data_IF_886103180846
#
_entry.id   IF_886103180846
#
_cell.length_a   1.000
_cell.length_b   1.000
_cell.length_c   1.000
_cell.angle_alpha   90.00
_cell.angle_beta   90.00
_cell.angle_gamma   90.00
#
_symmetry.space_group_name_H-M   'P 1'
#
loop_
_entity.id
_entity.type
_entity.pdbx_description
1 polymer ?
#
# COMPACT_ATOMS: atom_id res chain seq x y z
N UNK A 1 40.16 -3.72 -15.79
CA UNK A 1 39.15 -4.34 -15.32
C UNK A 1 38.50 -3.68 -13.87
N UNK A 2 37.14 -3.20 -13.94
CA UNK A 2 37.09 -2.34 -12.54
C UNK A 2 35.61 -3.42 -11.62
N UNK A 3 36.33 -3.62 -10.60
CA UNK A 3 35.04 -4.44 -9.81
C UNK A 3 34.70 -3.08 -8.72
N UNK A 4 33.45 -3.89 -8.81
CA UNK A 4 32.28 -3.50 -7.69
C UNK A 4 32.35 -4.03 -6.55
N UNK A 5 33.29 -3.11 -5.29
CA UNK A 5 33.52 -3.72 -4.00
C UNK A 5 32.54 -3.55 -3.28
N UNK A 6 31.80 -4.94 -2.48
CA UNK A 6 30.70 -4.64 -1.85
C UNK A 6 30.85 -4.35 -0.34
N UNK A 7 30.03 -3.89 -0.02
CA UNK A 7 30.10 -3.39 1.80
C UNK A 7 29.01 -3.49 2.06
N UNK A 8 28.42 -3.50 3.67
CA UNK A 8 27.67 -3.57 4.23
C UNK A 8 27.70 -2.74 5.45
N UNK A 9 28.90 -1.71 5.61
CA UNK A 9 29.26 -0.96 6.50
C UNK A 9 30.18 0.41 6.82
N UNK A 10 30.22 0.87 7.35
CA UNK A 10 31.29 2.03 7.37
C UNK A 10 32.04 1.60 7.88
N UNK A 11 32.64 0.59 8.45
CA UNK A 11 34.12 -0.09 8.83
C UNK A 11 34.42 -0.60 7.60
N UNK A 12 33.11 -1.52 6.61
CA UNK A 12 34.06 -1.87 5.59
C UNK A 12 34.16 -0.92 4.39
N UNK A 13 33.81 -0.22 4.45
CA UNK A 13 33.99 1.50 3.36
C UNK A 13 35.63 1.49 3.39
N UNK A 14 35.66 1.61 5.21
CA UNK A 14 36.93 2.17 5.10
C UNK A 14 37.91 1.68 4.67
N UNK A 15 37.65 -0.07 4.20
CA UNK A 15 38.75 -1.08 4.16
C UNK A 15 38.67 -0.64 2.28
N UNK A 16 37.57 -0.38 2.01
CA UNK A 16 37.20 -0.26 0.76
C UNK A 16 38.18 0.85 -0.04
N UNK A 17 37.98 1.85 0.66
CA UNK A 17 38.51 3.27 0.36
C UNK A 17 39.94 3.21 0.50
N UNK A 18 40.55 2.27 1.33
CA UNK A 18 42.13 2.11 1.59
C UNK A 18 42.63 1.03 0.42
N UNK A 19 41.52 0.03 -0.13
CA UNK A 19 42.23 -0.19 -1.47
C UNK A 19 41.99 0.29 -2.81
N UNK A 20 41.80 1.74 -2.63
CA UNK A 20 41.61 2.87 -3.61
C UNK A 20 40.03 2.36 -4.55
N UNK A 21 39.26 1.22 -3.91
CA UNK A 21 37.85 0.84 -4.79
C UNK A 21 37.14 2.79 -5.12
N UNK A 22 36.85 2.44 -6.06
CA UNK A 22 35.96 3.87 -6.76
C UNK A 22 34.67 3.20 -6.89
N UNK A 23 34.22 1.86 -7.45
CA UNK A 23 33.02 1.49 -7.55
C UNK A 23 32.88 0.71 -6.56
N UNK A 24 31.76 1.57 -5.54
CA UNK A 24 31.36 0.67 -4.19
C UNK A 24 30.00 0.47 -4.60
N UNK A 25 29.52 -1.12 -4.30
CA UNK A 25 28.56 -1.78 -3.96
C UNK A 25 27.64 -0.91 -2.20
N UNK A 26 26.96 -1.07 -2.12
CA UNK A 26 26.37 -1.13 -0.99
C UNK A 26 25.45 -2.42 -0.69
N UNK A 27 25.24 -3.18 0.03
CA UNK A 27 24.58 -4.17 0.32
C UNK A 27 23.73 -4.15 1.75
N UNK A 28 22.64 -3.54 1.38
CA UNK A 28 21.88 -3.03 2.07
C UNK A 28 21.49 -4.47 3.05
N UNK A 29 21.26 -5.73 2.75
CA UNK A 29 21.26 -7.24 3.43
C UNK A 29 22.85 -7.58 4.23
N UNK A 30 22.50 -6.80 5.52
CA UNK A 30 23.65 -7.79 5.97
C UNK A 30 23.48 -9.87 5.84
N UNK A 31 24.70 -9.83 5.18
CA UNK A 31 24.93 -11.45 4.94
C UNK A 31 25.35 -12.40 6.14
N UNK A 32 25.19 -11.60 7.24
CA UNK A 32 25.46 -12.58 8.45
C UNK A 32 24.01 -12.99 9.20
N UNK A 33 23.49 -11.78 9.16
CA UNK A 33 22.30 -11.76 9.48
C UNK A 33 20.99 -12.26 9.13
N UNK A 34 21.29 -11.83 7.41
CA UNK A 34 19.81 -11.96 6.26
C UNK A 34 18.99 -10.76 6.52
N UNK A 35 18.87 -9.48 7.55
CA UNK A 35 18.57 -8.51 7.94
C UNK A 35 18.64 -6.98 6.46
N UNK A 36 17.50 -6.87 6.43
CA UNK A 36 17.86 -5.59 5.26
C UNK A 36 17.24 -4.21 6.05
N UNK A 37 18.85 -3.19 6.32
CA UNK A 37 18.09 -1.73 6.34
C UNK A 37 18.34 -1.10 5.00
N UNK A 38 17.27 -0.63 4.41
CA UNK A 38 17.40 0.56 3.37
C UNK A 38 17.65 1.99 3.98
N UNK A 39 18.32 1.82 4.86
CA UNK A 39 19.20 3.42 5.49
C UNK A 39 20.73 2.92 5.36
N UNK A 40 21.18 1.64 5.29
CA UNK A 40 22.63 1.34 5.08
C UNK A 40 22.89 2.13 4.12
N UNK A 41 22.71 2.36 3.05
CA UNK A 41 23.37 3.05 1.04
C UNK A 41 23.30 4.82 1.71
N UNK A 42 22.55 4.93 2.59
CA UNK A 42 22.15 6.52 3.12
C UNK A 42 23.74 6.88 3.74
N UNK A 43 23.62 6.29 5.07
CA UNK A 43 24.86 6.21 5.95
C UNK A 43 26.28 5.95 5.26
N UNK A 44 26.60 4.99 4.61
CA UNK A 44 27.76 4.85 3.38
C UNK A 44 27.91 6.46 2.52
N UNK A 45 26.93 6.64 2.37
CA UNK A 45 27.08 7.93 1.35
C UNK A 45 27.69 8.81 1.74
N UNK A 46 26.78 9.00 2.95
CA UNK A 46 27.10 10.39 3.68
C UNK A 46 28.63 9.95 4.56
N UNK A 47 29.10 8.90 5.05
CA UNK A 47 30.48 8.96 5.36
C UNK A 47 31.33 8.67 4.37
N UNK A 48 30.88 8.84 2.86
CA UNK A 48 31.61 9.44 2.22
C UNK A 48 32.41 10.52 1.53
N UNK A 49 31.08 11.88 2.18
CA UNK A 49 31.06 12.46 1.81
C UNK A 49 31.45 13.45 2.74
N UNK A 50 31.75 12.84 4.37
CA UNK A 50 32.74 13.24 5.64
C UNK A 50 34.03 13.25 5.70
N UNK A 51 33.99 12.54 4.25
CA UNK A 51 35.49 11.73 4.06
C UNK A 51 35.76 13.01 2.89
N UNK A 52 35.34 14.16 2.93
CA UNK A 52 35.76 14.89 1.53
C UNK A 52 35.69 14.47 0.32
N UNK A 53 35.19 13.26 0.22
CA UNK A 53 35.01 12.14 -1.01
C UNK A 53 33.88 12.85 -2.35
N UNK A 54 34.00 12.97 -3.13
CA UNK A 54 32.75 13.37 -4.22
C UNK A 54 31.90 12.08 -4.30
N UNK A 55 30.63 12.10 -4.47
CA UNK A 55 30.04 10.76 -5.03
C UNK A 55 29.77 11.21 -6.59
N UNK A 56 29.52 10.19 -7.52
CA UNK A 56 29.31 10.25 -8.70
C UNK A 56 30.50 10.23 -9.39
N UNK A 57 30.58 10.13 -10.98
CA UNK A 57 31.33 9.98 -12.16
C UNK A 57 32.84 9.96 -11.74
N UNK A 58 33.17 11.10 -11.21
CA UNK A 58 34.44 11.55 -11.20
C UNK A 58 34.72 11.30 -9.66
N UNK A 59 34.42 10.82 -9.40
CA UNK A 59 34.51 10.67 -7.47
C UNK A 59 34.47 8.83 -6.97
N UNK A 60 33.43 8.59 -6.17
CA UNK A 60 33.23 7.67 -6.04
C UNK A 60 31.70 6.75 -6.63
N UNK A 61 31.91 6.24 -7.13
CA UNK A 61 30.65 5.62 -8.07
C UNK A 61 29.94 4.53 -6.90
N UNK A 62 28.31 5.08 -6.40
CA UNK A 62 27.77 4.27 -5.58
C UNK A 62 26.65 3.73 -6.20
N UNK A 63 26.73 2.03 -5.70
CA UNK A 63 25.84 1.37 -5.81
C UNK A 63 24.44 0.64 -4.76
N UNK A 64 23.52 0.94 -4.95
CA UNK A 64 22.35 0.06 -3.98
C UNK A 64 22.61 -1.11 -4.33
N UNK A 65 22.20 -2.30 -2.84
CA UNK A 65 22.36 -3.48 -3.81
C UNK A 65 21.24 -3.98 -2.64
N UNK A 66 20.03 -5.33 -2.77
CA UNK A 66 19.20 -6.38 -1.93
C UNK A 66 18.50 -4.80 -1.48
N UNK A 67 17.16 -5.19 -1.13
CA UNK A 67 15.96 -4.86 -0.38
C UNK A 67 15.35 -3.80 -1.51
N UNK A 68 15.83 -3.64 -3.02
CA UNK A 68 14.75 -2.43 -3.96
C UNK A 68 13.65 -3.50 -4.54
N UNK A 69 12.36 -2.81 -4.06
CA UNK A 69 11.23 -3.48 -4.68
C UNK A 69 10.54 -2.45 -5.30
N UNK A 70 10.19 -1.17 -5.47
CA UNK A 70 9.88 0.28 -5.83
C UNK A 70 10.64 1.18 -6.46
N UNK A 71 10.08 1.93 -7.19
CA UNK A 71 10.86 3.37 -8.14
C UNK A 71 10.97 4.17 -7.01
N UNK A 72 10.43 4.23 -5.77
CA UNK A 72 10.46 5.02 -4.79
C UNK A 72 11.83 4.47 -3.86
N UNK A 73 12.24 3.11 -3.71
CA UNK A 73 13.61 3.22 -3.40
C UNK A 73 14.48 3.32 -4.24
N UNK A 74 14.45 3.37 -5.44
CA UNK A 74 15.33 3.76 -6.79
C UNK A 74 15.27 5.49 -6.32
N UNK A 75 14.45 6.24 -6.58
CA UNK A 75 14.82 7.64 -6.01
C UNK A 75 15.46 8.28 -4.48
N UNK A 76 14.54 7.05 -3.41
CA UNK A 76 16.13 6.89 -2.05
C UNK A 76 17.51 6.93 -2.56
N UNK A 77 17.41 6.02 -2.96
CA UNK A 77 19.23 5.96 -3.09
C UNK A 77 19.81 7.11 -4.08
N UNK A 78 18.90 7.55 -5.49
CA UNK A 78 19.53 8.56 -6.35
C UNK A 78 19.68 9.82 -5.37
N UNK A 79 18.71 9.61 -4.56
CA UNK A 79 18.65 11.36 -3.45
C UNK A 79 19.72 11.50 -2.54
N UNK A 80 20.04 9.68 -2.26
CA UNK A 80 21.62 9.31 -1.31
C UNK A 80 23.20 9.47 -2.50
N UNK A 81 23.17 9.89 -3.47
CA UNK A 81 24.01 9.61 -4.28
C UNK A 81 24.36 8.70 -5.00
N UNK A 82 23.68 7.36 -4.82
CA UNK A 82 23.46 6.31 -5.68
C UNK A 82 23.36 6.28 -7.19
N UNK A 83 24.29 5.79 -7.93
CA UNK A 83 24.43 5.69 -9.54
C UNK A 83 23.66 4.85 -10.00
N UNK A 84 23.24 4.03 -9.22
CA UNK A 84 22.50 2.30 -9.81
C UNK A 84 22.36 1.99 -8.70
N UNK A 85 21.72 0.39 -9.01
CA UNK A 85 20.67 -0.31 -8.44
C UNK A 85 20.91 -1.72 -8.80
N UNK A 86 21.25 -2.63 -7.80
CA UNK A 86 20.96 -4.44 -8.15
C UNK A 86 20.15 -4.98 -7.46
N UNK A 87 19.31 -5.19 -8.45
CA UNK A 87 17.44 -6.16 -7.98
C UNK A 87 18.02 -7.43 -8.41
N UNK A 88 17.98 -8.42 -7.79
CA UNK A 88 17.92 -9.80 -8.02
C UNK A 88 16.68 -10.23 -7.72
N UNK A 89 16.84 -10.51 -5.99
CA UNK A 89 15.43 -11.49 -5.77
C UNK A 89 14.04 -10.91 -5.95
N UNK A 90 13.63 -9.90 -5.97
CA UNK A 90 12.57 -8.99 -6.25
C UNK A 90 12.02 -8.98 -8.03
N UNK A 91 13.40 -8.96 -8.96
CA UNK A 91 12.55 -9.52 -10.32
C UNK A 91 12.86 -10.86 -10.32
N UNK A 92 13.47 -11.73 -10.04
CA UNK A 92 13.55 -13.62 -9.84
C UNK A 92 11.96 -14.11 -9.63
N UNK A 93 11.14 -12.96 -8.67
CA UNK A 93 10.44 -13.66 -8.11
C UNK A 93 8.87 -13.07 -8.86
N UNK A 94 9.46 -11.83 -10.38
CA UNK A 94 8.80 -11.32 -11.10
C UNK A 94 7.83 -12.64 -11.78
N UNK A 95 6.21 -12.82 -12.32
CA UNK A 95 5.60 -13.26 -13.35
C UNK A 95 5.96 -12.62 -14.56
N UNK A 96 6.77 -11.47 -14.39
CA UNK A 96 6.71 -10.43 -15.89
C UNK A 96 7.96 -9.27 -15.66
N UNK A 97 8.97 -9.76 -15.76
CA UNK A 97 10.31 -9.08 -15.59
C UNK A 97 10.54 -7.95 -16.33
N UNK A 98 9.69 -7.92 -17.57
CA UNK A 98 9.93 -6.60 -18.05
C UNK A 98 9.21 -5.21 -17.81
N UNK A 99 7.53 -5.40 -17.61
CA UNK A 99 7.04 -4.48 -16.50
C UNK A 99 7.76 -3.97 -14.93
N UNK A 100 8.17 -4.96 -14.48
CA UNK A 100 8.25 -5.08 -13.21
C UNK A 100 9.75 -3.76 -13.30
N UNK A 101 11.21 -4.24 -14.36
CA UNK A 101 11.71 -3.20 -14.70
C UNK A 101 10.89 -1.88 -14.93
N UNK A 102 10.25 -1.91 -15.85
CA UNK A 102 9.72 -0.62 -16.31
C UNK A 102 9.10 0.42 -14.85
N UNK A 103 8.61 -0.23 -14.19
CA UNK A 103 7.87 0.04 -12.49
C UNK A 103 9.10 0.70 -11.96
N UNK A 104 10.20 -0.31 -11.75
CA UNK A 104 11.43 0.25 -11.20
C UNK A 104 11.69 1.65 -11.99
N UNK A 105 12.06 1.85 -12.90
CA UNK A 105 12.96 2.52 -13.77
C UNK A 105 11.92 4.23 -13.99
N UNK A 106 10.37 3.62 -13.56
CA UNK A 106 9.87 4.81 -14.08
C UNK A 106 9.07 6.06 -12.84
N UNK A 107 9.25 7.07 -13.19
CA UNK A 107 8.83 8.06 -12.63
C UNK A 107 7.43 8.40 -12.10
N UNK A 108 6.97 7.93 -10.72
CA UNK A 108 6.03 8.71 -10.31
C UNK A 108 6.34 9.84 -9.70
N UNK A 109 5.61 10.61 -10.96
CA UNK A 109 5.85 11.98 -11.24
C UNK A 109 5.55 12.82 -9.59
N UNK A 110 6.46 13.56 -9.21
CA UNK A 110 6.07 14.23 -7.81
C UNK A 110 5.40 15.25 -7.82
N UNK A 111 4.82 15.73 -8.85
CA UNK A 111 3.98 16.90 -9.47
C UNK A 111 2.63 16.21 -10.41
N UNK A 112 2.07 15.05 -9.74
CA UNK A 112 0.39 15.31 -11.12
C UNK A 112 -0.35 15.83 -10.19
N UNK A 113 -0.77 17.51 -11.05
CA UNK A 113 -1.83 17.73 -10.65
C UNK A 113 -2.88 16.57 -10.78
N UNK A 114 -4.15 16.13 -10.18
CA UNK A 114 -4.70 14.94 -10.14
C UNK A 114 -5.67 14.86 -10.85
N UNK A 115 -5.85 15.77 -12.36
CA UNK A 115 -6.34 15.46 -13.33
C UNK A 115 -5.40 14.86 -14.72
N UNK A 116 -4.14 14.83 -14.27
CA UNK A 116 -2.93 14.35 -14.79
C UNK A 116 -2.38 13.07 -14.04
N UNK A 117 -2.68 12.56 -12.97
CA UNK A 117 -2.10 11.31 -12.58
C UNK A 117 -2.17 10.12 -13.88
N UNK A 118 -0.84 9.70 -14.22
CA UNK A 118 -1.02 8.82 -15.17
C UNK A 118 -2.20 7.59 -14.38
N UNK A 119 -2.55 7.05 -15.28
CA UNK A 119 -3.50 5.83 -14.84
C UNK A 119 -2.56 4.69 -14.03
N UNK A 120 -2.36 5.34 -12.82
CA UNK A 120 -1.91 4.44 -11.46
C UNK A 120 -2.76 3.02 -11.24
N UNK A 121 -1.74 1.90 -11.07
CA UNK A 121 -2.83 0.89 -10.79
C UNK A 121 -3.64 1.04 -9.30
N UNK A 122 -4.69 0.36 -9.43
CA UNK A 122 -5.78 0.89 -8.20
C UNK A 122 -5.17 -0.52 -7.09
N UNK A 123 -5.01 0.50 -6.09
CA UNK A 123 -3.91 -0.44 -5.01
C UNK A 123 -5.63 -1.99 -4.61
N UNK A 124 -5.07 -2.93 -3.94
CA UNK A 124 -5.55 -3.64 -3.53
C UNK A 124 -5.81 -4.44 -2.27
N UNK A 125 -6.79 -4.09 -0.86
CA UNK A 125 -7.04 -4.79 0.02
C UNK A 125 -7.98 -5.98 -0.08
N UNK A 126 -7.36 -6.85 0.33
CA UNK A 126 -7.97 -8.49 1.19
C UNK A 126 -8.29 -8.10 2.34
N UNK A 127 -9.41 -7.95 2.79
CA UNK A 127 -10.09 -7.97 4.47
C UNK A 127 -10.70 -9.39 5.03
N UNK A 128 -11.03 -9.22 6.20
CA UNK A 128 -11.43 -11.36 6.76
C UNK A 128 -10.37 -11.79 6.87
N UNK A 129 -8.71 -11.17 6.96
CA UNK A 129 -7.85 -12.36 6.72
C UNK A 129 -7.79 -13.06 8.18
N UNK A 130 -8.12 -14.68 7.96
CA UNK A 130 -8.28 -15.36 9.35
C UNK A 130 -7.16 -16.49 9.75
N UNK A 131 -6.19 -16.09 8.66
CA UNK A 131 -4.93 -17.55 8.62
C UNK A 131 -3.69 -16.82 7.72
N UNK A 132 -2.47 -17.08 8.37
CA UNK A 132 -1.47 -16.81 7.75
C UNK A 132 -1.37 -17.28 6.43
N UNK A 133 -1.83 -18.32 6.06
CA UNK A 133 -1.84 -18.61 4.35
C UNK A 133 -2.50 -17.87 3.52
N UNK A 134 -3.75 -17.33 3.95
CA UNK A 134 -4.63 -16.62 3.28
C UNK A 134 -3.86 -15.24 2.85
N UNK A 135 -3.00 -14.97 3.77
CA UNK A 135 -2.39 -13.55 3.84
C UNK A 135 -1.04 -13.78 2.48
N UNK A 136 -0.52 -14.16 2.46
CA UNK A 136 1.00 -14.96 1.85
C UNK A 136 -0.01 -15.74 0.40
N UNK A 137 -0.98 -15.82 0.04
CA UNK A 137 -1.53 -16.09 -0.90
C UNK A 137 -2.43 -15.29 -1.71
N UNK A 138 -3.06 -14.25 -0.71
CA UNK A 138 -3.33 -12.70 -1.15
C UNK A 138 -1.81 -11.80 -1.51
N UNK A 139 -0.94 -11.52 -0.78
CA UNK A 139 0.14 -11.24 -0.31
C UNK A 139 1.27 -11.38 -2.78
N UNK A 140 0.75 -13.08 -2.88
CA UNK A 140 1.95 -13.32 -3.63
C UNK A 140 0.85 -12.73 -5.46
N UNK A 141 -0.24 -12.63 -5.08
CA UNK A 141 -1.25 -12.28 -6.10
C UNK A 141 -1.31 -10.66 -5.91
N UNK A 142 -0.45 -10.18 -5.65
CA UNK A 142 -0.70 -8.35 -5.41
C UNK A 142 -1.32 -7.52 -4.95
N UNK A 143 -2.05 -8.45 -3.81
CA UNK A 143 -2.48 -7.55 -2.34
C UNK A 143 -1.45 -6.32 -1.63
N UNK A 144 -2.22 -5.13 -1.97
CA UNK A 144 -1.00 -4.16 -1.26
C UNK A 144 -1.54 -4.26 0.15
N UNK A 145 -2.63 -4.85 0.51
CA UNK A 145 -3.26 -4.51 2.08
C UNK A 145 -3.73 -5.89 2.51
N UNK A 146 -3.51 -6.04 3.58
CA UNK A 146 -4.16 -7.29 4.75
C UNK A 146 -5.18 -6.61 5.85
N UNK A 147 -6.42 -7.00 5.36
CA UNK A 147 -7.63 -6.50 6.34
C UNK A 147 -7.77 -7.80 7.60
N UNK A 148 -7.65 -7.40 9.20
CA UNK A 148 -7.64 -8.18 10.18
C UNK A 148 -8.41 -7.83 10.73
N UNK A 149 -10.01 -8.23 10.95
CA UNK A 149 -11.09 -7.95 12.04
C UNK A 149 -10.72 -8.09 13.42
N UNK A 150 -10.84 -6.87 13.99
CA UNK A 150 -10.78 -7.07 15.26
C UNK A 150 -11.80 -6.42 16.05
N UNK A 151 -13.55 -6.80 15.34
CA UNK A 151 -14.45 -6.81 15.94
C UNK A 151 -15.25 -7.97 16.47
N UNK A 152 -15.24 -8.35 17.55
CA UNK A 152 -15.40 -9.63 18.34
C UNK A 152 -17.22 -10.29 17.60
N UNK A 153 -18.13 -9.37 17.06
CA UNK A 153 -19.50 -9.59 16.69
C UNK A 153 -19.18 -10.07 15.04
N UNK A 154 -18.22 -10.14 14.67
CA UNK A 154 -17.81 -10.33 13.24
C UNK A 154 -17.68 -11.66 13.10
N UNK A 155 -17.94 -12.43 12.23
CA UNK A 155 -17.70 -13.73 11.79
C UNK A 155 -16.13 -14.39 11.00
N UNK A 156 -15.58 -13.18 10.91
CA UNK A 156 -14.15 -12.68 10.68
C UNK A 156 -13.39 -12.51 11.58
N UNK A 157 -13.84 -12.50 13.08
CA UNK A 157 -12.75 -12.05 14.10
C UNK A 157 -11.82 -12.67 14.28
N UNK A 158 -10.67 -12.67 14.85
CA UNK A 158 -9.83 -13.67 15.16
C UNK A 158 -8.85 -12.58 16.35
N UNK A 159 -8.21 -13.94 17.24
CA UNK A 159 -7.87 -13.43 18.64
C UNK A 159 -6.48 -12.63 18.44
N UNK A 160 -6.02 -12.13 19.09
CA UNK A 160 -4.79 -11.10 18.82
C UNK A 160 -3.65 -11.74 18.75
N UNK A 161 -3.75 -12.98 19.07
CA UNK A 161 -2.42 -13.90 18.74
C UNK A 161 -2.44 -14.65 17.43
N UNK A 162 -3.53 -15.24 16.51
CA UNK A 162 -3.49 -14.59 15.26
C UNK A 162 -3.26 -13.92 14.55
N UNK A 163 -4.01 -12.64 15.28
CA UNK A 163 -3.68 -11.37 14.42
C UNK A 163 -2.50 -10.83 14.53
N UNK A 164 -0.89 -11.46 15.61
CA UNK A 164 0.18 -11.00 15.53
C UNK A 164 0.55 -12.07 14.59
N UNK A 165 0.36 -13.14 14.32
CA UNK A 165 0.76 -14.36 13.43
C UNK A 165 0.80 -13.89 11.95
N UNK A 166 -0.63 -13.31 11.56
CA UNK A 166 -0.80 -12.48 10.22
C UNK A 166 0.43 -11.22 10.02
N UNK A 167 -0.14 -10.50 10.96
CA UNK A 167 0.57 -8.93 11.11
C UNK A 167 2.29 -9.48 10.82
N UNK A 168 2.94 -10.25 11.72
CA UNK A 168 4.09 -11.02 11.46
C UNK A 168 4.40 -11.27 10.37
N UNK A 169 3.68 -12.11 9.40
CA UNK A 169 3.65 -13.06 8.33
C UNK A 169 3.57 -11.85 6.84
N UNK A 170 2.91 -10.69 7.26
CA UNK A 170 2.93 -9.59 6.13
C UNK A 170 4.06 -8.92 5.85
N UNK A 171 4.83 -8.34 7.38
CA UNK A 171 6.14 -7.52 7.75
C UNK A 171 6.65 -7.84 7.28
N UNK A 172 7.25 -9.59 7.34
CA UNK A 172 8.20 -10.32 6.98
C UNK A 172 8.44 -10.62 5.33
N UNK A 173 7.20 -10.73 4.53
CA UNK A 173 7.05 -10.61 3.37
C UNK A 173 7.56 -9.50 2.86
N UNK A 174 7.09 -8.27 3.43
CA UNK A 174 7.57 -6.95 3.19
C UNK A 174 9.21 -7.06 3.82
N UNK A 175 9.92 -7.83 3.37
CA UNK A 175 11.51 -7.46 4.70
C UNK A 175 11.15 -6.14 5.85
N UNK A 176 10.49 -6.18 6.62
CA UNK A 176 10.18 -5.00 7.31
C UNK A 176 9.99 -5.93 8.44
N UNK A 177 10.42 -4.81 9.81
CA UNK A 177 10.24 -5.31 11.49
C UNK A 177 9.09 -4.27 12.32
N UNK A 178 8.75 -2.93 11.24
CA UNK A 178 7.87 -2.11 12.17
C UNK A 178 7.12 -1.53 10.93
N UNK A 179 5.90 -1.15 11.53
CA UNK A 179 5.19 0.17 10.43
C UNK A 179 5.81 0.67 9.50
N UNK A 180 5.37 1.14 8.37
CA UNK A 180 5.66 1.82 7.57
C UNK A 180 5.28 2.93 6.95
N UNK A 181 4.29 2.84 6.92
CA UNK A 181 3.16 4.44 6.69
C UNK A 181 3.15 5.99 7.58
N UNK A 182 3.49 5.63 9.03
CA UNK A 182 3.51 6.89 9.97
C UNK A 182 4.59 7.20 9.41
N UNK A 183 6.02 6.65 9.31
CA UNK A 183 7.48 7.35 8.86
C UNK A 183 7.17 8.42 7.30
N UNK A 184 6.72 7.34 6.74
CA UNK A 184 6.22 8.09 5.18
C UNK A 184 5.20 9.17 5.37
N UNK A 185 3.55 9.45 5.94
CA UNK A 185 3.34 9.87 6.29
C UNK A 185 4.27 11.56 6.63
N UNK A 186 4.77 11.34 7.91
CA UNK A 186 5.71 12.16 8.43
C UNK A 186 6.31 12.97 7.48
N UNK A 187 7.03 12.47 6.22
CA UNK A 187 8.19 12.77 5.06
C UNK A 187 7.25 13.66 4.20
N UNK A 188 5.61 13.47 4.08
CA UNK A 188 5.31 14.05 3.03
C UNK A 188 4.25 15.64 3.47
N UNK A 189 4.80 15.89 5.04
CA UNK A 189 4.11 17.24 5.52
C UNK A 189 4.63 18.11 5.79
N UNK A 190 5.70 18.15 4.35
CA UNK A 190 6.33 19.05 4.27
C UNK A 190 6.25 20.41 2.97
N UNK A 191 4.99 19.54 1.72
CA UNK A 191 4.62 20.10 0.87
C UNK A 191 4.01 21.34 0.59
N UNK A 192 3.94 21.98 -0.82
CA UNK A 192 2.82 22.80 -0.95
C UNK A 192 1.27 21.96 -1.54
N UNK A 193 0.88 20.88 -1.71
CA UNK A 193 -0.07 19.76 -2.15
C UNK A 193 -1.27 20.13 -1.15
N UNK A 194 -2.12 19.54 -1.49
CA UNK A 194 -3.55 19.62 -0.77
C UNK A 194 -3.51 18.54 0.58
N UNK A 195 -3.71 18.12 1.91
CA UNK A 195 -3.46 17.39 2.90
C UNK A 195 -4.44 16.04 2.10
N UNK A 196 -5.51 15.78 1.76
CA UNK A 196 -5.78 14.29 1.20
C UNK A 196 -4.86 13.75 -0.40
N UNK A 197 -4.19 14.83 -0.98
CA UNK A 197 -3.43 14.16 -1.75
C UNK A 197 -1.73 14.03 -1.67
N UNK A 198 -1.85 14.61 -0.60
CA UNK A 198 -0.81 13.83 0.71
C UNK A 198 -0.27 12.88 0.86
N UNK A 199 -1.49 12.12 1.59
CA UNK A 199 -2.11 11.14 1.99
C UNK A 199 -2.03 9.97 0.97
N UNK A 200 -2.79 10.37 -0.07
CA UNK A 200 -2.29 9.09 -1.15
C UNK A 200 -1.14 8.95 -1.33
N UNK A 201 -0.21 10.12 -1.38
CA UNK A 201 0.76 9.60 -2.07
C UNK A 201 2.08 8.78 -1.39
N UNK A 202 1.37 8.93 0.32
CA UNK A 202 2.25 8.55 1.15
C UNK A 202 1.40 6.87 1.14
N UNK A 203 0.00 6.86 0.86
CA UNK A 203 -0.01 5.15 1.19
C UNK A 203 0.41 4.58 -0.06
N UNK A 204 0.50 5.08 -1.44
CA UNK A 204 0.75 4.46 -2.92
C UNK A 204 2.70 4.45 -2.51
N UNK A 205 3.16 5.07 -2.06
CA UNK A 205 4.76 5.05 -1.68
C UNK A 205 4.38 3.96 -0.79
N UNK A 206 3.91 3.81 0.67
CA UNK A 206 4.29 2.70 1.21
C UNK A 206 4.10 1.24 0.55
N UNK A 207 2.98 1.26 0.15
CA UNK A 207 2.31 0.20 -0.48
C UNK A 207 3.26 -0.34 -1.72
N UNK A 208 4.20 0.59 -2.02
CA UNK A 208 5.14 0.46 -3.31
C UNK A 208 6.13 -0.46 -2.72
N UNK A 209 6.60 -0.03 -1.17
CA UNK A 209 7.93 -0.59 -0.65
C UNK A 209 7.33 -1.83 0.31
N UNK A 210 6.21 -2.08 0.85
CA UNK A 210 5.58 -3.30 1.58
C UNK A 210 3.93 -3.33 1.57
N UNK A 211 3.78 -4.71 1.60
CA UNK A 211 2.49 -4.86 1.73
C UNK A 211 1.87 -4.01 3.67
N UNK A 212 0.77 -3.27 3.92
CA UNK A 212 0.46 -3.18 4.54
C UNK A 212 -0.19 -4.05 5.49
N UNK A 213 -0.81 -3.71 6.84
CA UNK A 213 -1.45 -4.58 7.98
C UNK A 213 -2.51 -3.55 8.57
N UNK A 214 -3.63 -3.93 8.18
CA UNK A 214 -4.83 -3.06 8.55
C UNK A 214 -5.81 -3.58 9.51
N UNK A 215 -6.20 -2.97 11.07
CA UNK A 215 -7.01 -3.64 11.86
C UNK A 215 -8.56 -3.07 11.93
N UNK A 216 -8.97 -3.92 11.46
CA UNK A 216 -10.79 -3.06 11.58
C UNK A 216 -11.15 -3.42 12.80
N UNK A 217 -11.72 -2.33 13.25
CA UNK A 217 -12.38 -1.95 14.61
C UNK A 217 -14.31 -1.75 14.21
N UNK A 218 -14.38 -1.72 15.44
CA UNK A 218 -15.59 -1.31 15.24
C UNK A 218 -16.23 -0.96 16.59
N UNK A 219 -16.66 0.01 16.87
CA UNK A 219 -17.22 0.92 18.10
C UNK A 219 -16.33 0.64 19.30
N UNK A 220 -15.17 0.69 19.38
CA UNK A 220 -14.17 0.61 20.24
C UNK A 220 -13.65 2.07 20.08
N UNK A 221 -13.52 2.47 21.17
CA UNK A 221 -12.52 3.32 22.11
C UNK A 221 -11.17 3.70 21.37
N UNK A 222 -10.79 4.67 21.52
CA UNK A 222 -9.58 5.14 20.82
C UNK A 222 -8.01 5.07 21.31
N UNK A 223 -8.63 4.51 22.86
CA UNK A 223 -7.19 3.51 23.79
C UNK A 223 -7.34 2.27 23.56
N UNK A 224 -8.35 1.25 23.00
CA UNK A 224 -8.73 0.00 22.86
C UNK A 224 -7.73 -0.02 21.27
N UNK A 225 -8.08 0.92 20.45
CA UNK A 225 -7.57 0.64 18.75
C UNK A 225 -6.21 1.17 19.05
N UNK A 226 -5.76 1.65 19.98
CA UNK A 226 -3.91 2.06 19.70
C UNK A 226 -3.64 1.13 20.45
N UNK A 227 -3.96 0.40 21.60
CA UNK A 227 -2.99 -0.66 22.37
C UNK A 227 -3.20 -1.97 21.91
N UNK A 228 -4.26 -2.01 20.76
CA UNK A 228 -4.30 -3.51 19.62
C UNK A 228 -3.29 -2.90 18.62
N UNK A 229 -3.69 -1.96 18.14
CA UNK A 229 -2.58 -1.89 17.01
C UNK A 229 -1.19 -1.48 17.45
N UNK A 230 -0.56 -1.05 18.46
CA UNK A 230 0.67 -1.40 18.81
C UNK A 230 0.94 -2.74 19.36
N UNK A 231 -0.05 -3.62 20.03
CA UNK A 231 0.38 -4.70 20.21
C UNK A 231 0.61 -5.95 18.99
N UNK A 232 -0.31 -5.49 17.83
CA UNK A 232 -0.30 -6.05 16.84
C UNK A 232 0.70 -5.94 15.97
N UNK A 233 0.90 -4.79 15.55
CA UNK A 233 1.89 -3.81 14.86
C UNK A 233 1.51 -3.40 13.32
N UNK A 234 0.42 -2.96 13.53
CA UNK A 234 -0.59 -2.79 12.27
C UNK A 234 0.27 -1.45 11.67
N UNK A 235 0.28 -1.28 10.72
CA UNK A 235 -0.27 0.14 9.73
C UNK A 235 -0.83 1.16 9.85
N UNK A 236 -2.24 0.72 9.64
CA UNK A 236 -3.29 0.94 9.93
C UNK A 236 -4.64 0.37 11.04
N UNK A 237 -5.58 1.75 11.17
CA UNK A 237 -6.56 1.28 12.03
C UNK A 237 -7.70 1.90 11.22
N UNK A 238 -8.89 0.91 10.46
CA UNK A 238 -9.85 0.99 9.74
C UNK A 238 -11.53 1.05 10.89
N UNK A 239 -11.91 2.46 11.18
CA UNK A 239 -12.83 2.29 11.84
C UNK A 239 -14.54 2.05 10.96
N UNK A 240 -14.75 1.03 11.28
CA UNK A 240 -16.05 0.46 10.66
C UNK A 240 -17.41 0.18 11.23
N UNK A 241 -17.60 0.89 12.08
CA UNK A 241 -18.56 1.16 13.53
C UNK A 241 -19.53 2.37 13.04
N UNK A 242 -20.01 2.81 14.12
CA UNK A 242 -21.15 4.22 14.34
C UNK A 242 -20.33 5.02 14.63
N UNK A 243 -19.00 5.07 14.77
CA UNK A 243 -18.10 6.30 15.12
C UNK A 243 -18.13 7.36 14.49
N UNK A 244 -17.95 8.42 15.42
CA UNK A 244 -17.96 9.63 14.57
C UNK A 244 -16.16 10.22 13.79
N UNK A 245 -16.26 11.05 12.77
CA UNK A 245 -14.77 10.89 12.09
C UNK A 245 -13.93 11.88 13.31
N UNK A 246 -14.41 12.53 14.17
CA UNK A 246 -13.54 12.93 15.70
C UNK A 246 -12.55 12.52 16.45
N UNK A 247 -13.01 10.87 15.97
CA UNK A 247 -12.55 9.66 16.97
C UNK A 247 -10.80 9.66 16.11
N UNK A 248 -10.93 9.96 15.48
CA UNK A 248 -9.62 9.83 14.58
C UNK A 248 -8.59 10.25 14.85
N UNK A 249 -8.45 11.68 15.28
CA UNK A 249 -7.82 12.82 15.98
C UNK A 249 -6.91 12.26 17.56
N UNK A 250 -7.73 10.81 17.95
CA UNK A 250 -7.23 10.51 18.98
C UNK A 250 -6.60 8.99 18.73
N UNK A 251 -6.49 8.79 17.75
CA UNK A 251 -5.61 7.45 16.87
C UNK A 251 -4.13 7.33 16.34
N UNK A 252 -3.19 6.79 16.99
CA UNK A 252 -1.64 7.20 17.07
C UNK A 252 -1.28 6.63 15.45
N UNK A 253 -2.42 6.02 14.99
CA UNK A 253 -2.02 5.34 13.38
C UNK A 253 -2.97 6.35 12.46
N UNK A 254 -2.06 6.12 11.00
CA UNK A 254 -3.42 6.58 10.18
C UNK A 254 -4.70 5.53 10.02
N UNK A 255 -5.71 6.37 9.62
CA UNK A 255 -6.75 6.20 9.67
C UNK A 255 -7.73 5.82 8.64
N UNK A 256 -8.68 4.62 8.64
CA UNK A 256 -8.94 4.56 7.22
C UNK A 256 -10.80 4.59 7.84
N UNK A 257 -11.88 5.68 7.58
CA UNK A 257 -13.16 6.10 7.73
C UNK A 257 -13.90 4.58 6.77
N UNK A 258 -14.84 3.70 7.55
CA UNK A 258 -15.64 3.36 6.36
C UNK A 258 -17.19 3.97 6.74
N UNK A 259 -17.75 4.69 5.39
CA UNK A 259 -18.70 5.03 5.06
C UNK A 259 -19.88 4.09 4.60
N UNK A 260 -20.93 3.71 5.34
CA UNK A 260 -21.99 3.09 5.02
C UNK A 260 -22.79 3.55 4.30
N UNK A 261 -22.84 3.55 3.09
CA UNK A 261 -23.91 3.91 1.87
C UNK A 261 -25.26 3.22 2.07
N UNK A 262 -26.40 3.66 1.73
CA UNK A 262 -27.62 2.91 1.69
C UNK A 262 -27.59 2.20 0.00
N UNK A 263 -28.45 1.05 0.46
CA UNK A 263 -28.91 0.11 -0.76
C UNK A 263 -30.06 0.87 -1.78
N UNK A 264 -29.69 2.03 -2.32
CA UNK A 264 -30.09 2.89 -3.40
C UNK A 264 -30.22 2.01 -4.71
N UNK A 265 -30.72 1.40 -5.65
CA UNK A 265 -30.65 1.04 -6.74
C UNK A 265 -30.51 2.67 -8.23
N UNK A 266 -30.40 3.52 -7.48
CA UNK A 266 -30.58 5.18 -8.02
C UNK A 266 -29.79 5.96 -7.06
N UNK A 267 -28.60 6.60 -7.64
CA UNK A 267 -28.48 7.85 -6.99
C UNK A 267 -28.80 8.70 -6.33
N UNK A 268 -30.64 8.75 -6.64
CA UNK A 268 -31.28 10.08 -6.29
C UNK A 268 -31.78 9.94 -4.60
N UNK A 269 -30.99 8.67 -3.73
CA UNK A 269 -31.46 8.73 -2.86
C UNK A 269 -30.10 9.24 -1.82
N UNK A 270 -28.88 9.16 -2.55
CA UNK A 270 -27.68 9.50 -1.12
C UNK A 270 -27.18 10.96 -1.65
N UNK A 271 -27.54 11.70 -0.87
CA UNK A 271 -26.74 13.04 -0.69
C UNK A 271 -25.28 12.59 -0.55
N UNK A 272 -24.86 12.61 -1.77
CA UNK A 272 -23.41 12.54 -1.52
C UNK A 272 -22.26 13.99 -1.04
N UNK A 273 -23.14 15.31 -1.42
CA UNK A 273 -23.01 16.07 -0.97
C UNK A 273 -22.75 16.67 0.58
N UNK A 274 -23.88 16.16 1.03
CA UNK A 274 -24.06 16.10 2.42
C UNK A 274 -22.92 15.07 3.13
N UNK A 275 -22.34 14.08 2.33
CA UNK A 275 -21.38 13.18 3.11
C UNK A 275 -20.12 13.84 3.02
N UNK A 276 -19.89 14.09 1.67
CA UNK A 276 -18.68 15.05 1.55
C UNK A 276 -18.14 15.68 2.43
N UNK A 277 -19.91 16.82 2.79
CA UNK A 277 -19.60 17.85 3.88
C UNK A 277 -18.55 17.37 5.12
N UNK A 278 -19.20 15.71 5.31
CA UNK A 278 -18.53 15.17 7.03
C UNK A 278 -17.55 15.14 6.66
N UNK A 279 -16.62 14.94 5.54
CA UNK A 279 -15.00 14.30 5.73
C UNK A 279 -14.67 15.86 5.74
N UNK A 280 -13.35 15.86 6.60
CA UNK A 280 -12.43 16.58 6.73
C UNK A 280 -10.90 16.71 6.28
N UNK A 281 -10.54 17.45 6.40
CA UNK A 281 -9.08 17.44 6.46
C UNK A 281 -8.53 17.12 7.92
N UNK A 282 -7.70 16.42 8.10
CA UNK A 282 -6.66 16.02 9.49
C UNK A 282 -7.74 15.08 10.55
N UNK A 283 -8.72 14.82 10.14
CA UNK A 283 -9.52 13.58 11.16
C UNK A 283 -9.01 12.32 10.32
N UNK A 284 -9.98 11.48 9.34
CA UNK A 284 -9.43 10.53 8.37
C UNK A 284 -9.12 10.40 7.34
N UNK A 285 -7.38 9.87 7.46
CA UNK A 285 -6.70 10.20 6.19
C UNK A 285 -6.99 9.27 5.03
N UNK A 286 -7.85 8.69 5.32
CA UNK A 286 -8.77 7.45 3.84
C UNK A 286 -10.27 7.13 4.38
N UNK A 287 -10.96 7.36 3.51
CA UNK A 287 -12.70 7.14 3.26
C UNK A 287 -12.43 5.40 2.57
N UNK A 288 -13.41 4.62 3.18
CA UNK A 288 -13.44 3.23 2.59
C UNK A 288 -15.34 3.22 2.31
N UNK A 289 -15.81 3.05 1.33
CA UNK A 289 -17.53 3.28 0.73
C UNK A 289 -17.59 2.00 0.78
N UNK A 290 -18.31 1.24 1.91
CA UNK A 290 -18.92 0.28 1.87
C UNK A 290 -20.43 0.49 1.75
N UNK A 291 -21.35 -1.11 1.01
CA UNK A 291 -22.64 -1.19 1.23
C UNK A 291 -23.08 -1.26 2.37
N UNK A 292 -24.44 -1.20 3.07
CA UNK A 292 -24.69 -1.23 4.08
C UNK A 292 -26.01 -2.08 3.54
N UNK A 293 -26.31 -3.43 4.21
CA UNK A 293 -27.87 -3.92 4.12
C UNK A 293 -28.22 -4.22 5.52
N UNK A 294 -29.13 -3.36 5.60
CA UNK A 294 -30.54 -3.35 7.10
C UNK A 294 -30.16 -4.80 7.61
N UNK A 295 -29.78 -5.15 8.35
CA UNK A 295 -29.12 -6.08 9.63
C UNK A 295 -28.45 -6.87 9.64
N UNK A 296 -27.13 -6.53 8.23
CA UNK A 296 -26.18 -7.54 8.31
C UNK A 296 -25.03 -6.44 8.11
N UNK A 297 -23.81 -6.14 9.43
CA UNK A 297 -22.52 -5.25 9.12
C UNK A 297 -21.94 -6.84 8.18
N UNK A 298 -21.74 -6.53 7.07
CA UNK A 298 -20.57 -6.96 5.45
C UNK A 298 -21.05 -8.11 5.12
N UNK A 299 -20.94 -8.28 3.65
CA UNK A 299 -20.79 -9.14 2.93
C UNK A 299 -21.71 -10.42 2.46
N UNK A 300 -22.77 -9.54 1.80
CA UNK A 300 -24.05 -10.23 0.83
C UNK A 300 -23.43 -10.31 -0.66
N UNK A 301 -22.88 -10.03 -1.29
CA UNK A 301 -22.42 -9.79 -3.01
C UNK A 301 -23.30 -8.73 -3.24
N UNK A 302 -24.11 -7.48 -2.91
CA UNK A 302 -24.76 -6.48 -3.95
C UNK A 302 -23.72 -5.58 -3.70
N UNK A 303 -23.80 -4.74 -5.06
CA UNK A 303 -23.21 -3.84 -5.22
C UNK A 303 -24.18 -2.27 -5.30
N UNK A 304 -23.41 -0.93 -4.68
CA UNK A 304 -23.93 0.21 -4.91
C UNK A 304 -24.08 1.04 -5.99
N UNK A 305 -24.28 2.06 -6.35
CA UNK A 305 -23.90 3.31 -7.43
C UNK A 305 -22.68 3.64 -6.77
N UNK A 306 -21.44 2.50 -7.96
CA UNK A 306 -20.39 3.14 -7.51
C UNK A 306 -19.88 4.56 -8.36
N UNK A 307 -20.75 4.91 -9.23
CA UNK A 307 -20.76 6.60 -9.31
C UNK A 307 -20.82 7.66 -8.17
N UNK A 308 -20.78 6.97 -6.62
CA UNK A 308 -21.01 7.79 -5.57
C UNK A 308 -19.40 7.75 -5.32
N UNK A 309 -18.37 6.67 -5.29
CA UNK A 309 -17.18 6.75 -5.45
C UNK A 309 -16.51 7.60 -6.40
N UNK A 310 -16.58 7.97 -8.02
CA UNK A 310 -16.64 8.60 -9.12
C UNK A 310 -16.91 10.38 -8.30
N UNK A 311 -17.40 10.65 -7.70
CA UNK A 311 -17.40 11.81 -6.79
C UNK A 311 -16.44 12.26 -5.60
N UNK A 312 -16.02 11.18 -4.90
CA UNK A 312 -15.28 11.42 -3.95
C UNK A 312 -14.10 11.75 -4.68
N UNK A 313 -14.03 11.09 -5.88
CA UNK A 313 -12.09 10.85 -6.68
C UNK A 313 -12.10 12.32 -7.43
N UNK A 314 -13.63 12.86 -7.86
CA UNK A 314 -13.57 14.38 -8.66
C UNK A 314 -13.26 15.50 -7.00
N UNK A 315 -14.05 14.76 -6.08
CA UNK A 315 -13.70 15.96 -5.14
C UNK A 315 -12.22 15.85 -4.07
N UNK A 316 -10.92 15.25 -4.77
CA UNK A 316 -9.85 14.71 -4.37
C UNK A 316 -9.67 14.15 -3.13
N UNK A 317 -10.65 13.04 -2.63
CA UNK A 317 -10.47 12.63 -1.46
C UNK A 317 -10.29 11.00 -1.39
N UNK A 318 -9.11 10.60 -1.22
CA UNK A 318 -8.60 9.08 -1.41
C UNK A 318 -9.94 8.56 -0.57
N UNK A 319 -10.60 7.69 -1.74
CA UNK A 319 -11.36 6.25 -1.32
C UNK A 319 -10.77 4.69 -1.82
N UNK A 320 -11.31 4.02 -1.09
CA UNK A 320 -11.55 2.46 -1.40
C UNK A 320 -12.62 2.20 -1.58
N UNK A 321 -13.05 1.49 -2.56
CA UNK A 321 -14.29 0.89 -2.57
C UNK A 321 -14.17 -0.24 -2.36
N UNK A 322 -15.82 -0.56 -1.19
CA UNK A 322 -15.72 -1.66 -1.18
C UNK A 322 -17.07 -2.23 -1.34
N UNK A 323 -17.78 -2.99 -0.42
CA UNK A 323 -19.66 -3.68 -0.53
C UNK A 323 -19.41 -4.45 -2.08
N UNK A 324 -19.44 -5.99 -1.41
CA UNK A 324 -19.99 -6.75 -2.65
C UNK A 324 -18.80 -6.88 -3.81
N UNK A 325 -18.04 -6.61 -3.74
CA UNK A 325 -16.70 -6.51 -4.81
C UNK A 325 -16.60 -8.01 -5.27
N UNK A 326 -16.31 -8.22 -6.81
CA UNK A 326 -16.06 -9.94 -6.92
C UNK A 326 -15.06 -9.48 -8.52
N UNK A 327 -14.38 -11.01 -8.02
CA UNK A 327 -13.85 -11.31 -9.19
C UNK A 327 -14.36 -10.76 -10.80
N UNK A 328 -15.70 -10.74 -10.97
CA UNK A 328 -16.60 -11.02 -11.74
C UNK A 328 -16.93 -8.97 -12.17
N UNK A 329 -17.06 -8.57 -11.11
CA UNK A 329 -17.56 -6.97 -10.79
C UNK A 329 -16.59 -6.16 -10.74
N UNK A 330 -15.02 -6.28 -10.32
CA UNK A 330 -14.22 -5.42 -10.23
C UNK A 330 -13.72 -4.74 -10.64
N UNK A 331 -13.26 -5.08 -12.27
CA UNK A 331 -13.06 -4.01 -13.40
C UNK A 331 -14.09 -3.20 -13.40
N UNK A 332 -15.60 -3.06 -13.66
CA UNK A 332 -16.73 -2.74 -14.10
C UNK A 332 -16.41 -1.48 -12.90
N UNK A 333 -16.09 -2.29 -11.72
CA UNK A 333 -16.14 -0.99 -10.17
C UNK A 333 -14.96 0.02 -10.18
N UNK A 334 -13.81 -0.74 -10.87
CA UNK A 334 -13.06 0.49 -11.03
C UNK A 334 -12.96 1.78 -12.70
N UNK A 335 -13.27 0.72 -13.21
CA UNK A 335 -13.94 1.86 -14.33
C UNK A 335 -15.00 3.08 -14.35
N UNK A 336 -15.88 2.59 -12.98
CA UNK A 336 -16.83 3.47 -12.86
C UNK A 336 -16.59 4.39 -11.72
N UNK A 337 -15.54 4.20 -11.23
CA UNK A 337 -15.69 5.00 -9.67
C UNK A 337 -13.97 5.72 -9.52
N UNK A 338 -13.35 4.94 -10.86
CA UNK A 338 -11.59 5.37 -10.21
C UNK A 338 -11.28 5.73 -9.17
N UNK A 339 -11.57 5.00 -7.89
CA UNK A 339 -11.14 4.88 -6.52
C UNK A 339 -9.45 4.90 -6.64
N UNK A 340 -9.00 5.23 -5.35
CA UNK A 340 -7.56 4.80 -5.32
C UNK A 340 -6.87 3.08 -4.70
N UNK A 341 -8.23 3.08 -4.69
CA UNK A 341 -8.32 1.32 -4.52
C UNK A 341 -9.37 0.51 -4.72
N UNK A 342 -9.31 -0.70 -4.46
CA UNK A 342 -10.71 -1.71 -3.64
C UNK A 342 -10.44 -2.69 -2.50
N UNK A 343 -11.62 -2.57 -2.02
CA UNK A 343 -11.59 -3.60 -0.50
C UNK A 343 -12.33 -5.06 -1.29
N UNK A 344 -12.19 -6.14 -0.78
CA UNK A 344 -12.26 -7.17 -0.79
C UNK A 344 -12.94 -8.62 0.42
N UNK A 345 -13.64 -8.81 0.70
CA UNK A 345 -13.52 -9.52 1.67
C UNK A 345 -14.36 -10.61 1.52
N UNK A 346 -16.03 -10.81 1.01
CA UNK A 346 -17.28 -11.96 1.15
C UNK A 346 -17.25 -12.61 -0.14
N UNK A 347 -16.85 -11.60 -1.12
CA UNK A 347 -16.75 -11.72 -2.85
C UNK A 347 -15.59 -12.80 -2.93
N UNK A 348 -14.45 -12.80 -2.33
CA UNK A 348 -13.66 -14.34 -2.15
C UNK A 348 -13.66 -15.13 -1.40
N UNK A 349 -14.57 -14.93 -0.38
CA UNK A 349 -14.88 -16.66 0.20
C UNK A 349 -15.52 -17.72 0.06
N UNK A 350 -15.44 -18.74 0.40
CA UNK A 350 -16.56 -19.94 0.24
C UNK A 350 -17.83 -19.89 0.90
N UNK A 351 -18.54 -19.80 -0.72
CA UNK A 351 -19.93 -19.89 -0.13
C UNK A 351 -20.22 -20.49 1.21
N UNK A 352 -20.82 -19.91 1.87
CA UNK A 352 -21.82 -20.10 2.84
C UNK A 352 -20.68 -20.34 4.37
N UNK A 353 -19.17 -19.70 4.23
CA UNK A 353 -18.10 -20.46 4.91
C UNK A 353 -17.68 -18.63 5.72
N UNK A 354 -18.17 -18.02 5.97
CA UNK A 354 -17.35 -16.89 6.60
C UNK A 354 -16.41 -16.85 6.99
N UNK A 355 -15.14 -15.49 6.50
CA UNK A 355 -13.78 -15.58 6.99
C UNK A 355 -13.37 -17.06 6.57
N UNK A 356 -13.37 -17.97 5.59
CA UNK A 356 -12.66 -19.01 5.54
C UNK A 356 -12.60 -18.24 3.62
N UNK A 357 -11.01 -17.83 2.92
CA UNK A 357 -10.69 -17.45 1.81
C UNK A 357 -10.86 -18.30 0.69
N UNK A 358 -11.19 -18.61 -0.20
CA UNK A 358 -11.36 -19.04 -1.40
C UNK A 358 -10.04 -18.64 -2.05
N UNK A 359 -8.84 -19.66 -2.32
CA UNK A 359 -7.63 -18.69 -3.03
C UNK A 359 -7.89 -18.69 -4.54
N UNK A 360 -8.64 -19.60 -5.14
CA UNK A 360 -9.04 -19.29 -6.43
C UNK A 360 -9.53 -17.61 -6.68
N UNK A 361 -10.33 -18.07 -6.33
CA UNK A 361 -11.13 -16.24 -6.13
C UNK A 361 -10.68 -15.30 -5.36
N UNK A 362 -9.73 -15.41 -4.72
CA UNK A 362 -8.35 -14.24 -4.18
C UNK A 362 -7.65 -14.46 -5.74
N UNK A 363 -7.06 -14.80 -6.32
CA UNK A 363 -6.34 -15.21 -7.77
C UNK A 363 -6.95 -14.58 -8.36
N UNK A 364 -8.33 -14.73 -8.53
CA UNK A 364 -9.30 -14.20 -9.85
C UNK A 364 -9.29 -12.44 -9.73
N UNK A 365 -9.44 -12.41 -8.62
CA UNK A 365 -9.88 -11.16 -8.12
C UNK A 365 -8.65 -9.98 -8.40
N UNK A 366 -7.09 -10.28 -7.62
CA UNK A 366 -6.24 -9.74 -7.79
C UNK A 366 -5.61 -9.28 -8.93
N UNK A 367 -5.40 -10.46 -9.90
CA UNK A 367 -5.32 -10.52 -11.28
C UNK A 367 -6.45 -9.45 -12.12
N UNK A 368 -7.86 -9.62 -11.83
CA UNK A 368 -8.25 -8.80 -12.38
C UNK A 368 -8.23 -7.36 -11.41
N UNK A 369 -7.50 -6.72 -11.03
CA UNK A 369 -7.43 -5.58 -10.27
C UNK A 369 -6.05 -5.60 -10.90
N UNK A 370 -5.24 -6.01 -11.03
CA UNK A 370 -3.63 -5.62 -12.01
C UNK A 370 -3.66 -5.16 -12.95
N UNK A 371 -4.77 -6.12 -14.08
CA UNK A 371 -4.45 -6.37 -15.35
C UNK A 371 -5.57 -4.96 -15.88
N UNK A 372 -6.27 -4.60 -14.75
CA UNK A 372 -7.34 -3.37 -15.19
C UNK A 372 -7.13 -1.96 -16.10
N UNK A 373 -5.30 -1.78 -15.96
CA UNK A 373 -4.98 -0.53 -16.59
C UNK A 373 -4.48 -1.17 -18.09
N UNK A 374 -4.19 -2.15 -18.54
CA UNK A 374 -4.10 -2.71 -19.31
C UNK A 374 -5.16 -3.02 -20.31
N UNK A 375 -6.50 -3.16 -19.98
CA UNK A 375 -7.79 -3.76 -20.13
C UNK A 375 -8.17 -2.37 -20.57
N UNK A 376 -8.23 -1.47 -20.12
CA UNK A 376 -8.57 -0.03 -20.02
C UNK A 376 -7.86 0.99 -21.40
N UNK A 377 -6.58 0.57 -21.52
CA UNK A 377 -5.75 1.44 -22.88
C UNK A 377 -5.88 0.64 -23.56
N UNK A 378 -6.35 -0.68 -24.08
CA UNK A 378 -6.61 -1.23 -25.25
C UNK A 378 -8.16 -0.68 -25.80
N UNK A 379 -8.98 -0.54 -24.74
CA UNK A 379 -10.70 0.17 -24.57
C UNK A 379 -10.68 1.53 -25.27
N UNK A 380 -9.34 2.95 -24.97
CA UNK A 380 -9.09 3.53 -25.49
C UNK A 380 -8.93 3.42 -27.09
N UNK A 381 -8.27 2.72 -26.94
CA UNK A 381 -7.52 3.05 -28.84
C UNK A 381 -8.58 2.18 -29.48
N UNK A 382 -9.62 1.24 -29.56
CA UNK A 382 -11.18 1.14 -30.41
C UNK A 382 -11.60 2.61 -30.25
N UNK A 383 -11.71 2.93 -29.30
CA UNK A 383 -12.51 4.13 -29.42
C UNK A 383 -12.30 5.08 -30.40
N UNK A 384 -10.94 5.31 -30.49
CA UNK A 384 -9.90 6.23 -31.15
C UNK A 384 -10.07 5.77 -33.01
N UNK A 385 -10.03 4.58 -33.06
CA UNK A 385 -10.31 3.94 -34.51
C UNK A 385 -11.82 3.99 -35.07
N UNK A 386 -12.53 4.04 -34.05
CA UNK A 386 -14.11 4.12 -34.87
C UNK A 386 -14.74 5.62 -35.09
#
# INVERSE_FOLDING_TARGET
MCALVEVNSVQELDIALAARARLIGVNNRDLRTFKVDLNTTARVADAIRERGLSLGRDGIALFALSGIRSHADVVKYENCGARGILVGEFLMKSSDVATTVKDLLQAVPRHTELGDLPLLPPLAKVCGVTKVEYALAALRNGANMIGIIMAEHSPRYVQVEEAKAIAKAVREYGERTGPILPEILATHLDGQSDWFHRNVLALREACSRAPLVVGVFANKTAEEMNAAAEEIGLDLVQLHGDEGFEICKDIKYPTVRALHLPDTALSDGVDAEGILQTVQEGLANYILLDTTMKGQQGGTGVTFDWKIAAIFTHARIPCLMAGGLTPENVVKALSVGHPVGVDVSSGVEVKGSPGVKDLDKVVAFLKAVKDYLSVAALKIDEEKES
#
